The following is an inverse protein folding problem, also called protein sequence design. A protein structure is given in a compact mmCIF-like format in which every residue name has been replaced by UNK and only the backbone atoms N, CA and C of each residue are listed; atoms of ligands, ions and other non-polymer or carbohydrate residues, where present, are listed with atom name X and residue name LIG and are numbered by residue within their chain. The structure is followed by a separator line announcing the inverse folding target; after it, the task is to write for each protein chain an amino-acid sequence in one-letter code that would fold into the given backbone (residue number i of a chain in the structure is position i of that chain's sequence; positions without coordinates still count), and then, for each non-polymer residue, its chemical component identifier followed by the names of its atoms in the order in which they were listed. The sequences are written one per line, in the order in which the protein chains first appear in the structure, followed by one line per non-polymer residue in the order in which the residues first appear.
data_IF_880401112566
#
_entry.id   IF_880401112566
#
_cell.length_a   1.000
_cell.length_b   1.000
_cell.length_c   1.000
_cell.angle_alpha   90.00
_cell.angle_beta   90.00
_cell.angle_gamma   90.00
#
_symmetry.space_group_name_H-M   'P 1'
#
loop_
_entity.id
_entity.type
_entity.pdbx_description
1 polymer ?
#
# COMPACT_ATOMS: atom_id res chain seq x y z
N UNK A 1 -55.70 33.31 -2.59
CA UNK A 1 -56.40 32.00 -2.48
C UNK A 1 -54.91 30.90 -1.91
N UNK A 2 -54.92 31.04 -0.27
CA UNK A 2 -53.90 30.63 0.07
C UNK A 2 -54.14 29.28 0.12
N UNK A 3 -53.18 27.78 0.02
CA UNK A 3 -53.73 26.65 0.42
C UNK A 3 -52.75 26.12 1.23
N UNK A 4 -52.71 26.46 2.81
CA UNK A 4 -51.83 25.10 3.36
C UNK A 4 -52.19 23.94 3.32
N UNK A 5 -50.61 23.28 3.32
CA UNK A 5 -50.63 22.02 3.10
C UNK A 5 -49.67 21.42 4.59
N UNK A 6 -50.73 20.84 5.50
CA UNK A 6 -50.37 20.33 6.48
C UNK A 6 -49.47 18.96 6.61
N UNK A 7 -47.82 18.87 6.77
CA UNK A 7 -47.46 17.36 6.27
C UNK A 7 -46.95 17.38 7.69
N UNK A 8 -47.99 15.88 8.56
CA UNK A 8 -47.49 15.26 9.49
C UNK A 8 -46.21 14.54 9.65
N UNK A 9 -45.47 14.59 10.29
CA UNK A 9 -44.09 13.43 10.54
C UNK A 9 -44.57 12.61 11.67
N UNK A 10 -44.99 11.84 11.22
CA UNK A 10 -44.73 10.25 12.34
C UNK A 10 -43.21 10.04 12.53
N UNK A 11 -43.10 10.49 13.41
CA UNK A 11 -41.76 9.30 14.09
C UNK A 11 -41.77 8.10 14.69
N UNK A 12 -41.42 7.42 14.05
CA UNK A 12 -40.97 5.95 14.24
C UNK A 12 -40.19 5.81 14.75
N UNK A 13 -39.78 5.47 16.30
CA UNK A 13 -38.93 4.90 17.18
C UNK A 13 -38.85 3.44 16.84
N UNK A 14 -37.16 2.98 16.77
CA UNK A 14 -36.88 2.07 16.55
C UNK A 14 -35.58 1.91 17.65
N UNK A 15 -36.44 0.92 18.76
CA UNK A 15 -35.52 0.35 19.97
C UNK A 15 -34.39 -0.25 19.21
N UNK A 16 -33.05 -0.21 20.17
CA UNK A 16 -31.83 -1.35 19.99
C UNK A 16 -31.73 -1.46 21.26
N UNK A 17 -32.05 -3.25 21.38
CA UNK A 17 -31.58 -4.02 22.31
C UNK A 17 -30.02 -3.79 22.38
N UNK A 18 -29.31 -3.27 23.63
CA UNK A 18 -28.30 -3.21 24.40
C UNK A 18 -27.88 -4.97 24.85
N UNK A 19 -27.02 -5.71 24.09
CA UNK A 19 -27.18 -7.34 24.59
C UNK A 19 -25.61 -7.50 25.36
N UNK A 20 -25.00 -7.43 26.12
CA UNK A 20 -23.59 -7.45 26.70
C UNK A 20 -23.56 -8.59 27.39
N UNK A 21 -23.02 -9.68 26.21
CA UNK A 21 -22.62 -10.96 26.50
C UNK A 21 -21.04 -11.39 27.52
N UNK A 22 -21.24 -11.08 28.80
CA UNK A 22 -19.88 -11.64 28.90
C UNK A 22 -19.90 -13.14 28.97
N UNK A 23 -18.89 -13.60 28.74
CA UNK A 23 -18.72 -14.94 28.90
C UNK A 23 -17.25 -15.42 30.14
N UNK A 24 -17.89 -15.86 31.21
CA UNK A 24 -16.50 -15.85 32.02
C UNK A 24 -15.25 -17.46 31.69
N UNK A 25 -14.49 -17.24 31.94
CA UNK A 25 -12.83 -17.75 31.92
C UNK A 25 -12.90 -19.17 32.42
N UNK A 26 -13.50 -20.33 32.43
CA UNK A 26 -13.51 -21.22 33.50
C UNK A 26 -12.07 -22.11 33.24
N UNK A 27 -11.71 -22.07 34.32
CA UNK A 27 -10.71 -23.17 34.94
C UNK A 27 -9.82 -23.91 33.72
N UNK A 28 -8.22 -23.94 34.00
CA UNK A 28 -7.44 -25.13 33.33
C UNK A 28 -7.07 -25.69 34.78
N UNK A 29 -7.35 -26.91 34.68
CA UNK A 29 -6.78 -28.31 35.63
C UNK A 29 -5.26 -28.16 35.40
N UNK A 30 -4.62 -28.42 36.57
CA UNK A 30 -3.16 -28.75 36.45
C UNK A 30 -3.30 -30.54 36.17
N UNK A 31 -2.42 -30.56 35.37
CA UNK A 31 -1.87 -32.24 35.75
C UNK A 31 -0.10 -32.45 35.87
N UNK A 32 0.37 -33.22 36.82
CA UNK A 32 1.19 -33.69 37.74
C UNK A 32 2.27 -34.03 36.67
N UNK A 33 3.02 -33.56 37.54
CA UNK A 33 4.49 -34.32 37.20
C UNK A 33 4.86 -35.48 37.11
N UNK A 34 5.63 -36.24 35.77
CA UNK A 34 6.09 -37.41 36.77
C UNK A 34 7.29 -37.68 35.91
N UNK A 35 8.26 -37.72 35.99
CA UNK A 35 10.00 -37.94 35.82
C UNK A 35 10.32 -39.07 34.81
N UNK A 36 10.93 -38.54 33.94
CA UNK A 36 12.17 -39.39 33.51
C UNK A 36 13.36 -38.65 32.92
N UNK A 37 14.54 -39.30 33.05
CA UNK A 37 15.86 -38.72 32.82
C UNK A 37 16.28 -38.34 31.70
N UNK A 38 17.36 -37.62 31.38
CA UNK A 38 18.81 -37.71 31.42
C UNK A 38 19.03 -38.25 29.95
N UNK A 39 19.52 -37.63 28.43
CA UNK A 39 20.06 -37.71 27.56
C UNK A 39 20.39 -36.77 27.25
N UNK A 40 21.29 -36.33 26.93
CA UNK A 40 22.52 -34.71 25.93
C UNK A 40 22.76 -36.04 25.06
N UNK A 41 22.60 -35.45 24.06
CA UNK A 41 23.55 -34.51 23.21
C UNK A 41 23.17 -32.88 22.44
N UNK A 42 24.50 -31.80 22.78
CA UNK A 42 24.67 -31.15 22.36
C UNK A 42 24.45 -30.52 20.74
N UNK A 43 23.09 -29.88 20.28
CA UNK A 43 22.66 -29.93 19.03
C UNK A 43 22.97 -28.13 18.66
N UNK A 44 24.10 -27.81 18.21
CA UNK A 44 24.42 -26.49 18.06
C UNK A 44 23.33 -26.15 17.06
N UNK A 45 22.56 -25.01 17.65
CA UNK A 45 21.76 -24.14 17.21
C UNK A 45 22.35 -23.26 16.25
N UNK A 46 22.42 -23.64 14.54
CA UNK A 46 23.40 -22.42 14.12
C UNK A 46 21.94 -21.44 14.04
N UNK A 47 22.29 -20.01 14.82
CA UNK A 47 21.74 -19.26 14.59
C UNK A 47 21.22 -18.40 13.27
N UNK A 48 19.90 -19.00 13.05
CA UNK A 48 19.01 -18.62 11.41
C UNK A 48 19.47 -17.09 11.58
N UNK A 49 20.19 -16.46 10.86
CA UNK A 49 20.26 -15.12 11.01
C UNK A 49 19.40 -15.14 9.72
N UNK A 50 18.26 -14.64 10.14
CA UNK A 50 17.15 -14.23 9.74
C UNK A 50 17.54 -13.28 8.36
N UNK A 51 17.87 -13.74 7.14
CA UNK A 51 18.05 -12.62 5.96
C UNK A 51 16.95 -12.26 5.46
N UNK A 52 16.12 -11.23 5.95
CA UNK A 52 14.51 -10.69 5.40
C UNK A 52 14.84 -10.66 4.23
N UNK A 53 14.48 -11.94 3.35
CA UNK A 53 14.66 -12.36 2.09
C UNK A 53 13.32 -11.14 1.39
N UNK A 54 14.20 -10.73 0.39
CA UNK A 54 13.15 -9.22 0.28
C UNK A 54 12.04 -10.14 -0.96
N UNK A 55 11.01 -9.77 -0.50
CA UNK A 55 9.60 -10.53 -0.70
C UNK A 55 9.70 -9.72 -2.37
N UNK A 56 9.32 -10.60 -3.07
CA UNK A 56 9.38 -10.87 -4.95
C UNK A 56 8.24 -10.34 -5.46
N UNK A 57 7.47 -9.43 -6.03
CA UNK A 57 6.42 -9.21 -6.88
C UNK A 57 6.51 -9.83 -8.51
N UNK A 58 5.70 -11.04 -8.62
CA UNK A 58 5.68 -11.67 -9.68
C UNK A 58 4.81 -10.77 -10.83
N UNK A 59 5.81 -10.19 -11.58
CA UNK A 59 4.76 -9.46 -13.08
C UNK A 59 3.82 -9.96 -14.05
N UNK A 60 4.68 -11.31 -13.99
CA UNK A 60 3.87 -12.56 -14.61
C UNK A 60 4.30 -11.84 -16.20
N UNK A 61 3.49 -11.86 -17.06
CA UNK A 61 3.44 -11.59 -18.97
C UNK A 61 3.82 -10.07 -19.41
N UNK A 62 2.87 -9.42 -17.73
CA UNK A 62 2.71 -7.94 -17.95
C UNK A 62 3.81 -6.72 -18.36
N UNK A 63 4.25 -5.97 -18.92
CA UNK A 63 5.00 -4.49 -19.12
C UNK A 63 5.07 -3.81 -18.64
N UNK A 64 6.06 -3.14 -18.62
CA UNK A 64 6.09 -2.03 -17.45
C UNK A 64 4.84 -0.85 -18.45
N UNK A 65 5.29 -0.64 -19.52
CA UNK A 65 4.49 0.07 -20.86
C UNK A 65 3.00 -0.16 -20.44
N UNK A 66 2.64 -1.17 -20.73
CA UNK A 66 0.86 -1.68 -20.41
C UNK A 66 0.62 -1.55 -18.95
N UNK A 67 1.25 -1.15 -18.13
CA UNK A 67 1.33 -0.86 -16.79
C UNK A 67 0.88 0.29 -16.17
N UNK A 68 1.54 1.26 -16.96
CA UNK A 68 1.90 2.68 -16.91
C UNK A 68 1.32 3.17 -18.11
N UNK A 69 0.51 3.06 -19.11
CA UNK A 69 -0.43 3.11 -20.52
C UNK A 69 -1.74 3.19 -19.07
N UNK A 70 -1.80 1.83 -18.49
CA UNK A 70 -2.93 2.17 -17.66
C UNK A 70 -3.64 2.68 -16.66
N UNK A 71 -2.07 2.96 -15.56
CA UNK A 71 -2.39 3.93 -14.74
C UNK A 71 -2.69 5.16 -15.12
N UNK A 72 -2.11 5.81 -16.35
CA UNK A 72 -2.08 6.78 -17.04
C UNK A 72 -3.91 7.36 -17.58
N UNK A 73 -4.55 6.46 -17.93
CA UNK A 73 -5.33 6.43 -17.88
C UNK A 73 -6.74 6.81 -16.65
N UNK A 74 -5.99 6.65 -15.28
CA UNK A 74 -6.70 6.81 -14.18
C UNK A 74 -6.97 8.31 -14.22
N UNK A 75 -5.92 9.13 -14.42
CA UNK A 75 -6.13 10.77 -13.87
C UNK A 75 -6.99 11.49 -13.61
N UNK A 76 -7.27 12.48 -13.03
CA UNK A 76 -8.21 12.65 -12.53
C UNK A 76 -9.30 12.20 -11.31
N UNK A 77 -8.88 10.95 -11.14
CA UNK A 77 -9.94 10.28 -10.37
C UNK A 77 -9.57 10.56 -8.98
N UNK A 78 -10.62 11.32 -8.22
CA UNK A 78 -9.97 11.96 -6.73
C UNK A 78 -9.10 11.09 -5.55
N UNK A 79 -8.63 11.91 -5.19
CA UNK A 79 -8.31 11.47 -3.37
C UNK A 79 -9.24 10.69 -2.80
N UNK A 80 -9.19 9.74 -2.41
CA UNK A 80 -9.33 9.13 -1.17
C UNK A 80 -8.75 8.37 0.15
N UNK A 81 -8.44 8.83 1.41
CA UNK A 81 -7.68 8.16 2.07
C UNK A 81 -8.00 6.50 2.46
N UNK A 82 -7.41 5.53 2.63
CA UNK A 82 -7.47 4.52 2.41
C UNK A 82 -8.22 3.55 1.73
N UNK A 83 -8.72 4.14 0.32
CA UNK A 83 -9.60 3.56 -0.85
C UNK A 83 -8.83 2.88 -1.89
N UNK A 84 -9.56 1.86 -2.18
CA UNK A 84 -8.86 1.30 -3.47
C UNK A 84 -9.98 1.10 -4.87
N UNK A 85 -11.08 1.79 -4.24
CA UNK A 85 -12.40 1.96 -5.05
C UNK A 85 -12.40 3.17 -6.32
N UNK A 86 -12.19 3.31 -7.92
CA UNK A 86 -12.02 4.28 -8.70
C UNK A 86 -13.15 4.69 -8.55
N UNK A 87 -14.46 4.13 -8.48
CA UNK A 87 -15.34 5.33 -8.06
C UNK A 87 -15.81 6.18 -7.18
N UNK A 88 -14.96 6.13 -6.13
CA UNK A 88 -15.02 7.07 -4.91
C UNK A 88 -13.57 8.18 -4.65
N UNK A 89 -13.02 7.20 -5.26
CA UNK A 89 -10.99 7.77 -5.51
C UNK A 89 -9.89 6.55 -4.45
N UNK A 90 -8.92 6.73 -4.55
CA UNK A 90 -7.84 6.37 -4.09
C UNK A 90 -7.34 7.07 -3.19
N UNK A 91 -6.58 6.23 -2.56
CA UNK A 91 -5.20 6.76 -1.76
C UNK A 91 -3.87 6.07 -2.78
N UNK A 92 -2.92 6.68 -2.15
CA UNK A 92 -1.40 6.96 -2.95
C UNK A 92 -1.07 5.41 -2.97
N UNK A 93 -1.24 4.40 -2.43
CA UNK A 93 -0.88 2.98 -1.98
C UNK A 93 -2.35 1.93 -3.05
N UNK A 94 -3.49 2.91 -2.70
CA UNK A 94 -4.70 2.20 -3.28
C UNK A 94 -4.84 2.25 -4.61
N UNK A 95 -4.22 3.36 -5.51
CA UNK A 95 -3.98 3.57 -6.55
C UNK A 95 -2.95 2.68 -7.04
N UNK A 96 -1.90 2.19 -6.32
CA UNK A 96 -0.97 1.10 -6.87
C UNK A 96 -1.52 0.17 -6.97
N UNK A 97 -2.17 -0.32 -5.75
CA UNK A 97 -2.55 -1.93 -5.42
C UNK A 97 -3.86 -1.56 -6.57
N UNK A 98 -4.85 -1.08 -6.99
CA UNK A 98 -5.87 -1.09 -8.09
C UNK A 98 -4.71 -1.48 -9.63
N UNK A 99 -4.03 -0.59 -10.42
CA UNK A 99 -3.16 -0.82 -11.02
C UNK A 99 -2.96 -1.77 -11.64
N UNK A 100 -1.77 -2.46 -10.22
CA UNK A 100 -1.16 -3.68 -10.18
C UNK A 100 -2.05 -4.79 -10.59
N UNK A 101 -3.51 -4.73 -9.50
CA UNK A 101 -4.65 -5.93 -9.30
C UNK A 101 -5.12 -5.72 -10.99
N UNK A 102 -5.41 -4.88 -11.84
CA UNK A 102 -5.41 -4.74 -12.76
C UNK A 102 -5.09 -5.92 -13.86
N UNK A 103 -3.67 -6.00 -13.54
CA UNK A 103 -2.72 -7.47 -14.73
C UNK A 103 -2.85 -8.70 -13.72
N UNK A 104 -3.73 -8.44 -12.34
CA UNK A 104 -3.53 -9.66 -11.66
C UNK A 104 -2.04 -10.05 -10.90
N UNK A 105 -1.58 -8.80 -10.55
CA UNK A 105 -0.58 -8.67 -10.18
C UNK A 105 -0.54 -8.24 -8.28
N UNK A 106 -0.26 -9.04 -7.76
CA UNK A 106 -0.79 -8.78 -5.85
C UNK A 106 0.22 -8.08 -5.14
N UNK A 107 0.02 -6.79 -4.79
CA UNK A 107 1.11 -5.96 -4.28
C UNK A 107 0.73 -5.91 -2.74
N UNK A 108 1.70 -5.11 -2.06
CA UNK A 108 1.05 -5.01 -0.59
C UNK A 108 0.11 -3.41 -0.54
N UNK A 109 -0.82 -3.60 0.54
CA UNK A 109 -1.52 -2.74 0.39
C UNK A 109 -1.22 -1.28 0.96
N UNK A 110 -0.05 -1.52 2.21
CA UNK A 110 0.82 -0.28 2.73
C UNK A 110 1.80 0.12 1.68
N UNK A 111 1.88 1.79 1.00
CA UNK A 111 2.95 1.87 0.87
C UNK A 111 4.25 1.41 1.76
N UNK A 112 4.37 1.68 3.18
CA UNK A 112 5.53 1.13 3.82
C UNK A 112 6.12 -0.05 3.65
N UNK A 113 5.02 -1.40 3.52
CA UNK A 113 5.52 -2.64 3.01
C UNK A 113 6.12 -2.54 2.08
N UNK A 114 6.27 -1.71 1.19
CA UNK A 114 7.15 -1.80 -0.18
C UNK A 114 8.16 -0.96 0.34
N UNK A 115 8.47 -0.81 1.34
CA UNK A 115 10.16 -0.49 2.15
C UNK A 115 11.00 -2.02 1.85
N UNK A 116 10.34 -3.10 1.70
CA UNK A 116 11.27 -4.56 1.93
C UNK A 116 11.15 -5.23 0.57
N UNK A 117 10.11 -4.95 0.00
CA UNK A 117 10.20 -5.49 -1.76
C UNK A 117 11.20 -4.94 -2.46
N UNK A 118 11.87 -5.65 -3.48
CA UNK A 118 12.23 -5.40 -4.50
C UNK A 118 13.71 -5.08 -4.27
N UNK A 119 14.44 -4.88 -5.22
CA UNK A 119 15.78 -4.50 -5.49
C UNK A 119 15.81 -3.00 -5.49
N UNK A 120 16.30 -1.97 -4.53
CA UNK A 120 16.58 -0.86 -4.47
C UNK A 120 17.65 -0.28 -6.18
N UNK A 121 17.25 0.42 -6.90
CA UNK A 121 17.74 0.93 -7.41
C UNK A 121 18.32 2.78 -7.76
N UNK A 122 19.69 2.71 -8.35
CA UNK A 122 20.10 4.20 -8.10
C UNK A 122 18.96 5.03 -9.19
N UNK A 123 18.61 6.55 -8.52
CA UNK A 123 17.40 7.12 -9.55
C UNK A 123 17.84 7.22 -10.53
N UNK A 124 18.94 7.56 -10.83
CA UNK A 124 19.56 7.92 -12.44
C UNK A 124 19.50 6.42 -13.16
N UNK A 125 19.24 5.08 -12.70
CA UNK A 125 18.91 4.21 -13.07
C UNK A 125 17.51 3.97 -13.70
N UNK A 126 16.69 5.02 -12.90
CA UNK A 126 15.12 4.48 -12.50
C UNK A 126 14.33 4.87 -13.96
N UNK A 127 13.64 4.06 -14.30
CA UNK A 127 12.77 4.46 -15.88
C UNK A 127 11.14 3.67 -15.52
N UNK A 128 10.35 4.03 -16.81
CA UNK A 128 9.11 3.76 -16.64
C UNK A 128 8.46 2.24 -16.21
N UNK A 129 7.57 2.42 -15.39
CA UNK A 129 7.37 1.14 -14.29
C UNK A 129 7.85 1.60 -13.13
N UNK A 130 9.04 1.49 -13.07
CA UNK A 130 9.64 1.55 -11.17
C UNK A 130 8.80 2.16 -10.22
N UNK A 131 9.15 1.50 -9.19
CA UNK A 131 7.69 2.14 -7.82
C UNK A 131 8.90 3.08 -7.72
N UNK A 132 8.51 4.45 -7.29
CA UNK A 132 9.15 5.48 -6.27
C UNK A 132 9.05 5.81 -5.20
N UNK A 133 9.41 6.19 -3.99
CA UNK A 133 8.75 5.77 -2.58
C UNK A 133 9.01 7.26 -2.17
N UNK A 134 8.75 7.74 -1.11
CA UNK A 134 8.34 8.93 -0.59
C UNK A 134 8.32 8.84 1.19
N UNK A 135 8.79 10.19 1.76
CA UNK A 135 8.45 9.94 3.31
C UNK A 135 6.51 10.23 3.02
N UNK A 136 5.95 10.26 4.29
CA UNK A 136 4.93 11.44 4.90
C UNK A 136 4.88 12.96 4.35
N UNK A 137 3.96 13.15 4.77
CA UNK A 137 3.70 14.80 4.81
C UNK A 137 4.86 15.53 5.90
N UNK A 138 5.64 14.73 6.84
CA UNK A 138 6.71 15.25 7.72
C UNK A 138 8.05 14.62 7.35
N UNK A 139 8.83 15.18 6.37
CA UNK A 139 10.09 14.90 5.60
C UNK A 139 11.29 14.86 6.81
N UNK A 140 11.30 15.17 7.75
CA UNK A 140 11.94 14.86 9.05
C UNK A 140 12.08 13.36 9.32
N UNK A 141 10.65 12.78 9.43
CA UNK A 141 10.58 11.13 9.73
C UNK A 141 10.97 10.32 8.62
N UNK A 142 12.43 9.72 8.24
CA UNK A 142 12.33 9.06 6.98
C UNK A 142 11.48 7.87 6.85
N UNK A 143 10.28 7.46 7.20
CA UNK A 143 9.66 6.79 7.16
C UNK A 143 8.65 6.69 6.39
N UNK A 144 8.63 5.60 4.98
CA UNK A 144 7.66 5.97 3.84
C UNK A 144 6.17 5.89 3.99
N UNK A 145 5.73 7.24 3.49
CA UNK A 145 4.63 7.42 3.36
C UNK A 145 3.51 7.66 2.54
N UNK A 146 4.22 7.75 1.19
CA UNK A 146 3.89 8.26 -0.25
C UNK A 146 4.53 7.40 -1.05
N UNK A 147 3.90 7.05 -2.27
CA UNK A 147 4.65 6.90 -3.30
C UNK A 147 4.41 6.48 -5.21
N UNK A 148 4.36 6.40 -5.89
CA UNK A 148 4.09 6.42 -6.89
C UNK A 148 4.84 5.71 -8.02
N UNK A 149 4.47 5.72 -9.64
CA UNK A 149 5.14 4.76 -10.75
C UNK A 149 5.64 5.83 -11.42
N UNK A 150 6.84 5.63 -11.46
CA UNK A 150 7.95 6.36 -12.68
C UNK A 150 7.28 6.31 -14.28
N UNK A 151 6.98 7.07 -14.98
CA UNK A 151 6.41 7.42 -16.17
C UNK A 151 7.33 7.92 -17.14
N UNK A 152 8.84 8.59 -16.84
CA UNK A 152 9.59 8.82 -17.61
C UNK A 152 10.40 7.77 -18.17
N UNK A 153 11.21 7.88 -19.14
CA UNK A 153 12.31 7.13 -19.89
C UNK A 153 13.89 7.07 -19.08
N UNK A 154 14.53 6.02 -19.02
CA UNK A 154 15.50 6.15 -18.60
C UNK A 154 16.62 7.56 -19.34
N UNK A 155 17.29 8.11 -18.67
CA UNK A 155 17.97 9.34 -18.38
C UNK A 155 17.27 10.85 -19.06
N UNK A 156 16.01 10.67 -18.76
CA UNK A 156 15.27 11.79 -19.18
C UNK A 156 14.47 12.32 -17.55
N UNK A 157 14.12 13.66 -17.52
CA UNK A 157 13.92 14.48 -15.99
C UNK A 157 12.88 13.61 -15.49
N UNK A 158 13.24 12.93 -14.40
CA UNK A 158 12.06 11.90 -13.70
C UNK A 158 10.29 12.73 -13.81
N UNK A 159 9.48 12.00 -14.08
CA UNK A 159 8.04 12.21 -13.76
C UNK A 159 7.37 11.47 -13.18
N UNK A 160 6.64 11.18 -12.21
CA UNK A 160 5.56 9.88 -11.97
C UNK A 160 4.31 10.22 -11.92
N UNK A 161 3.87 8.97 -11.57
CA UNK A 161 2.07 9.33 -11.33
C UNK A 161 1.80 8.56 -10.12
N UNK A 162 0.63 9.10 -9.75
CA UNK A 162 0.57 9.07 -7.98
C UNK A 162 -1.10 9.52 -7.80
N UNK A 163 -1.74 9.02 -6.67
CA UNK A 163 -3.07 9.16 -5.98
C UNK A 163 -2.21 10.58 -4.66
N UNK A 164 -2.61 11.78 -5.15
CA UNK A 164 -2.19 12.59 -3.96
C UNK A 164 -3.13 13.56 -3.13
N UNK A 165 -3.76 13.67 -2.05
CA UNK A 165 -3.58 14.69 -1.30
C UNK A 165 -3.56 15.89 -1.16
N UNK A 166 -1.94 16.60 -1.97
CA UNK A 166 -1.71 17.43 -1.69
C UNK A 166 -2.54 18.69 -2.75
N UNK A 167 -2.16 19.71 -3.88
CA UNK A 167 -3.11 20.17 -4.43
C UNK A 167 -3.66 19.82 -5.27
N UNK A 168 -3.63 18.63 -6.47
CA UNK A 168 -4.06 18.23 -7.14
C UNK A 168 -5.23 17.25 -6.97
N UNK A 169 -5.42 16.80 -5.56
CA UNK A 169 -6.30 16.11 -4.82
C UNK A 169 -7.00 14.87 -5.70
N UNK A 170 -6.10 14.54 -6.38
CA UNK A 170 -6.72 13.26 -7.61
C UNK A 170 -5.28 12.32 -8.18
N UNK A 171 -5.59 11.98 -8.82
CA UNK A 171 -4.28 10.94 -9.70
C UNK A 171 -3.95 11.80 -10.52
N UNK A 172 -2.95 11.93 -10.21
CA UNK A 172 -1.86 13.31 -11.47
C UNK A 172 -0.41 12.66 -11.84
N UNK A 173 0.18 13.09 -13.38
CA UNK A 173 1.14 13.10 -12.98
C UNK A 173 2.14 14.45 -12.58
N UNK A 174 3.43 14.44 -11.51
CA UNK A 174 3.94 14.81 -11.32
C UNK A 174 5.32 14.85 -11.35
N UNK A 175 6.57 15.73 -11.68
CA UNK A 175 7.61 16.28 -11.79
C UNK A 175 8.39 15.75 -10.66
N UNK A 176 9.39 15.27 -10.87
CA UNK A 176 10.23 14.72 -9.61
C UNK A 176 10.78 16.67 -9.01
N UNK A 177 10.11 17.47 -8.70
CA UNK A 177 10.57 18.79 -8.26
C UNK A 177 11.21 19.26 -6.91
N UNK A 178 11.35 19.56 -6.66
CA UNK A 178 12.51 20.42 -5.40
C UNK A 178 11.73 19.72 -3.96
N UNK A 179 10.35 20.03 -4.13
CA UNK A 179 9.61 19.33 -2.61
C UNK A 179 9.46 17.68 -2.92
N UNK A 180 9.58 16.99 -3.72
CA UNK A 180 9.43 15.49 -3.94
C UNK A 180 10.68 14.82 -3.91
N UNK A 181 11.77 15.70 -4.21
CA UNK A 181 13.23 15.42 -3.88
C UNK A 181 13.76 15.51 -2.61
N UNK A 182 12.90 16.37 -1.58
CA UNK A 182 13.20 16.66 0.07
C UNK A 182 12.27 15.54 0.65
N UNK A 183 11.45 14.60 -0.23
CA UNK A 183 10.92 13.59 0.53
C UNK A 183 11.55 12.24 -0.02
N UNK A 184 11.87 12.50 -0.74
CA UNK A 184 12.52 11.10 -2.06
C UNK A 184 13.32 9.81 -0.52
N UNK A 185 12.93 8.67 -0.47
CA UNK A 185 13.27 7.62 0.18
C UNK A 185 14.76 6.72 -0.88
N UNK A 186 14.04 5.83 -1.88
CA UNK A 186 14.29 5.38 -2.95
C UNK A 186 13.48 5.12 -3.87
N UNK A 187 14.07 4.45 -5.01
CA UNK A 187 13.47 3.42 -6.01
C UNK A 187 13.69 2.23 -6.03
N UNK A 188 12.48 1.83 -6.64
CA UNK A 188 12.80 0.12 -6.35
C UNK A 188 12.32 -0.50 -7.70
N UNK A 189 13.10 -1.88 -8.20
CA UNK A 189 12.70 -1.90 -9.53
C UNK A 189 11.39 -3.35 -9.46
N UNK A 190 10.47 -3.26 -10.37
CA UNK A 190 9.42 -4.11 -10.36
C UNK A 190 9.98 -4.84 -11.69
N UNK A 191 9.83 -4.70 -12.46
CA UNK A 191 9.92 -5.18 -13.70
C UNK A 191 11.53 -5.21 -14.28
N UNK A 192 11.93 -6.42 -14.73
CA UNK A 192 13.25 -6.95 -14.64
C UNK A 192 13.34 -6.28 -16.39
N UNK A 193 14.84 -6.22 -16.40
CA UNK A 193 15.43 -5.46 -17.63
C UNK A 193 15.17 -6.74 -18.78
N UNK A 194 14.77 -7.77 -18.55
CA UNK A 194 14.59 -8.68 -19.76
C UNK A 194 12.78 -9.32 -20.29
N UNK A 195 12.10 -8.56 -19.60
CA UNK A 195 11.02 -8.31 -19.75
C UNK A 195 9.71 -7.39 -20.59
N UNK A 196 11.07 -6.94 -22.13
CA UNK A 196 10.68 -6.01 -23.26
C UNK A 196 9.94 -7.13 -24.34
#
# INVERSE_FOLDING_TARGET
MILNVLLFLLLSACDIPSGNHYVPSSKIKAVPTSDIAVNKPEEIIESDTDTLASEVIHTKRTRADELVGFAETLQGIPYKYGSTDPHIGFDCSGFISYVFNHFGISVPRSSREFTHIEKEINLKEAKRGDIILFTGTDSTKRVVGHMGIITSDKGESHEFIHSTSGKAYSVTKTPLNRYYQGRFVKVIRIFKDNEI
#
